data_IF_454992117527
#
_entry.id   IF_454992117527
#
_cell.length_a   1.000
_cell.length_b   1.000
_cell.length_c   1.000
_cell.angle_alpha   90.00
_cell.angle_beta   90.00
_cell.angle_gamma   90.00
#
_symmetry.space_group_name_H-M   'P 1'
#
loop_
_entity.id
_entity.type
_entity.pdbx_description
1 polymer ?
#
# COMPACT_ATOMS: atom_id res chain seq x y z
N UNK A 1 -30.28 -1.37 10.70
CA UNK A 1 -29.29 -1.75 9.84
C UNK A 1 -28.13 -0.66 9.53
N UNK A 2 -27.27 -1.42 9.37
CA UNK A 2 -26.16 -0.58 9.20
C UNK A 2 -25.56 -0.24 7.88
N UNK A 3 -24.78 -0.03 7.33
CA UNK A 3 -23.31 0.47 5.85
C UNK A 3 -23.34 -1.28 5.51
N UNK A 4 -23.64 -1.71 4.69
CA UNK A 4 -22.45 -3.15 4.34
C UNK A 4 -23.04 -4.44 4.88
N UNK A 5 -24.14 -4.81 5.71
CA UNK A 5 -24.79 -5.87 6.69
C UNK A 5 -25.58 -6.45 5.72
N UNK A 6 -26.07 -5.97 4.88
CA UNK A 6 -26.82 -6.25 3.99
C UNK A 6 -26.96 -7.69 3.34
N UNK A 7 -27.90 -9.08 2.81
CA UNK A 7 -27.40 -10.19 2.15
C UNK A 7 -26.71 -9.87 0.74
N UNK A 8 -25.97 -10.86 0.24
CA UNK A 8 -25.25 -10.83 -0.64
C UNK A 8 -25.79 -11.02 -1.98
N UNK A 9 -25.90 -11.00 -2.78
CA UNK A 9 -26.43 -11.66 -4.27
C UNK A 9 -25.74 -12.00 -5.43
N UNK A 10 -23.92 -11.36 -5.34
CA UNK A 10 -23.30 -12.09 -6.04
C UNK A 10 -22.24 -11.65 -5.70
N UNK A 11 -20.88 -12.81 -5.77
CA UNK A 11 -19.62 -12.41 -5.16
C UNK A 11 -18.54 -12.67 -6.69
N UNK A 12 -18.09 -12.46 -6.63
CA UNK A 12 -16.75 -12.30 -7.35
C UNK A 12 -15.17 -11.79 -6.41
N UNK A 13 -13.85 -13.15 -6.40
CA UNK A 13 -13.19 -13.05 -5.93
C UNK A 13 -12.42 -12.57 -6.87
N UNK A 14 -11.17 -11.76 -6.41
CA UNK A 14 -9.75 -10.45 -7.24
C UNK A 14 -8.65 -11.59 -5.85
N UNK A 15 -7.73 -11.71 -6.85
CA UNK A 15 -6.48 -12.03 -6.03
C UNK A 15 -5.94 -10.93 -6.16
N UNK A 16 -5.80 -10.40 -4.44
CA UNK A 16 -4.67 -9.57 -4.32
C UNK A 16 -3.47 -9.27 -4.73
N UNK A 17 -2.65 -10.89 -4.92
CA UNK A 17 -1.07 -11.14 -5.31
C UNK A 17 -0.55 -9.45 -4.30
N UNK A 18 0.46 -9.07 -5.43
CA UNK A 18 1.11 -7.67 -5.26
C UNK A 18 0.79 -6.25 -5.52
N UNK A 19 -0.51 -6.55 -6.08
CA UNK A 19 -1.70 -4.78 -5.92
C UNK A 19 -0.90 -4.02 -5.00
N UNK A 20 -1.07 -2.73 -5.58
CA UNK A 20 -1.08 -1.62 -4.43
C UNK A 20 -2.82 -1.24 -4.20
N UNK A 21 -3.01 -0.71 -3.43
CA UNK A 21 -4.87 -0.77 -3.04
C UNK A 21 -4.89 0.90 -4.16
N UNK A 22 -4.77 1.14 -4.77
CA UNK A 22 -4.79 1.63 -6.08
C UNK A 22 -5.37 1.05 -7.07
N UNK A 23 -4.45 0.11 -7.04
CA UNK A 23 -4.60 -0.85 -8.60
C UNK A 23 -5.62 -1.91 -8.22
N UNK A 24 -5.94 -1.80 -7.09
CA UNK A 24 -7.18 -3.01 -6.39
C UNK A 24 -8.25 -2.51 -6.67
N UNK A 25 -8.30 -1.13 -6.11
CA UNK A 25 -9.80 -0.26 -6.01
C UNK A 25 -9.85 -0.27 -7.52
N UNK A 26 -9.45 -0.15 -8.87
CA UNK A 26 -9.39 0.18 -10.19
C UNK A 26 -9.87 -1.04 -10.78
N UNK A 27 -9.55 -2.12 -10.25
CA UNK A 27 -9.91 -3.41 -10.89
C UNK A 27 -10.73 -4.00 -10.29
N UNK A 28 -11.19 -3.86 -8.65
CA UNK A 28 -12.66 -4.07 -8.02
C UNK A 28 -13.88 -3.00 -8.72
N UNK A 29 -13.65 -1.95 -9.10
CA UNK A 29 -14.70 -1.00 -9.67
C UNK A 29 -14.85 -1.64 -11.04
N UNK A 30 -14.32 -2.08 -11.60
CA UNK A 30 -14.84 -2.52 -13.28
C UNK A 30 -15.60 -3.80 -13.36
N UNK A 31 -14.80 -4.87 -12.10
CA UNK A 31 -15.18 -6.10 -11.54
C UNK A 31 -16.81 -5.82 -11.00
N UNK A 32 -16.98 -4.72 -10.05
CA UNK A 32 -17.84 -4.78 -9.04
C UNK A 32 -18.92 -4.05 -10.47
N UNK A 33 -18.45 -2.68 -11.62
CA UNK A 33 -19.55 -2.56 -12.23
C UNK A 33 -20.56 -3.65 -13.46
N UNK A 34 -19.22 -5.04 -13.29
CA UNK A 34 -20.10 -5.78 -14.46
C UNK A 34 -20.73 -6.51 -13.81
N UNK A 35 -20.73 -6.78 -12.59
CA UNK A 35 -21.23 -8.12 -11.32
C UNK A 35 -22.34 -7.22 -11.56
N UNK A 36 -22.68 -5.58 -11.24
CA UNK A 36 -23.87 -5.12 -10.85
C UNK A 36 -24.72 -5.02 -11.78
N UNK A 37 -24.45 -4.85 -13.23
CA UNK A 37 -25.07 -5.13 -14.13
C UNK A 37 -25.70 -6.39 -14.52
N UNK A 38 -25.08 -7.36 -13.99
CA UNK A 38 -25.43 -8.78 -14.57
C UNK A 38 -26.71 -8.84 -13.50
N UNK A 39 -26.73 -8.77 -12.08
CA UNK A 39 -27.10 -8.90 -11.45
C UNK A 39 -28.78 -7.98 -11.55
N UNK A 40 -28.31 -6.48 -12.01
CA UNK A 40 -29.85 -5.93 -12.52
C UNK A 40 -30.49 -6.71 -14.17
N UNK A 41 -29.53 -7.30 -14.46
CA UNK A 41 -30.50 -7.38 -15.42
C UNK A 41 -31.15 -9.02 -15.06
N UNK A 42 -31.00 -9.81 -14.60
CA UNK A 42 -31.83 -10.75 -13.85
C UNK A 42 -31.77 -10.76 -12.17
N UNK A 43 -32.29 -10.56 -11.24
CA UNK A 43 -32.41 -10.07 -10.10
C UNK A 43 -33.28 -11.85 -9.44
N UNK A 44 -33.98 -12.12 -10.23
CA UNK A 44 -34.42 -13.17 -9.51
C UNK A 44 -33.71 -14.66 -9.26
N UNK A 45 -32.70 -14.44 -10.60
CA UNK A 45 -32.37 -15.50 -10.43
C UNK A 45 -30.92 -15.54 -9.34
N UNK A 46 -30.59 -14.39 -8.74
CA UNK A 46 -29.51 -13.90 -7.61
C UNK A 46 -30.14 -14.14 -6.39
N UNK A 47 -30.26 -15.33 -5.57
CA UNK A 47 -30.23 -16.03 -4.56
C UNK A 47 -29.98 -14.63 -3.14
N UNK A 48 -30.29 -14.00 -2.81
CA UNK A 48 -29.69 -13.38 -1.04
C UNK A 48 -28.98 -14.09 -0.01
N UNK A 49 -28.27 -14.37 -0.41
CA UNK A 49 -27.31 -15.20 0.77
C UNK A 49 -27.04 -14.19 1.96
N UNK A 50 -27.49 -14.38 3.03
CA UNK A 50 -27.03 -13.77 4.31
C UNK A 50 -25.24 -13.45 4.70
N UNK A 51 -24.94 -12.84 5.39
CA UNK A 51 -23.19 -12.17 5.81
C UNK A 51 -23.47 -13.06 7.06
N UNK A 52 -22.15 -13.52 7.62
CA UNK A 52 -22.22 -13.85 9.12
C UNK A 52 -21.46 -13.09 9.71
N UNK A 53 -22.43 -12.68 10.44
CA UNK A 53 -22.06 -11.61 11.66
C UNK A 53 -20.52 -11.90 12.31
N UNK A 54 -20.69 -13.37 12.75
CA UNK A 54 -19.61 -13.43 13.49
C UNK A 54 -17.82 -13.20 12.99
N UNK A 55 -18.14 -13.32 11.65
CA UNK A 55 -16.47 -13.09 10.68
C UNK A 55 -16.28 -12.00 10.19
N UNK A 56 -17.20 -10.92 10.72
CA UNK A 56 -17.26 -9.25 10.56
C UNK A 56 -15.65 -9.12 11.52
N UNK A 57 -14.92 -8.43 10.53
CA UNK A 57 -13.91 -7.62 10.94
C UNK A 57 -14.20 -6.12 10.58
N UNK A 58 -14.19 -5.21 11.80
CA UNK A 58 -13.91 -3.38 11.29
C UNK A 58 -12.70 -3.11 10.80
N UNK A 59 -12.95 -2.52 10.01
CA UNK A 59 -11.96 -1.77 9.69
C UNK A 59 -12.03 -0.09 9.50
N UNK A 60 -11.58 0.42 10.89
CA UNK A 60 -11.50 1.93 10.92
C UNK A 60 -10.97 2.48 9.88
N UNK A 61 -11.08 3.63 9.51
CA UNK A 61 -10.37 4.56 8.78
C UNK A 61 -8.99 4.77 9.16
N UNK A 62 -8.41 4.99 8.33
CA UNK A 62 -6.77 4.74 8.24
C UNK A 62 -6.23 6.30 8.92
N UNK A 63 -5.81 6.23 10.07
CA UNK A 63 -5.19 7.36 10.56
C UNK A 63 -3.73 7.87 9.77
N UNK A 64 -3.30 8.95 9.28
CA UNK A 64 -2.26 9.44 8.63
C UNK A 64 -0.92 9.29 10.04
N UNK A 65 -0.93 9.09 11.03
CA UNK A 65 0.15 8.68 11.57
C UNK A 65 0.84 7.73 11.40
N UNK A 66 -0.39 6.57 10.80
CA UNK A 66 -0.33 4.85 10.66
C UNK A 66 0.44 4.93 9.91
N UNK A 67 0.54 6.23 8.98
CA UNK A 67 1.41 5.92 7.51
C UNK A 67 2.72 6.02 7.73
N UNK A 68 3.36 6.42 8.64
CA UNK A 68 4.63 6.67 9.00
C UNK A 68 5.07 4.82 8.83
N UNK A 69 6.47 4.87 8.27
CA UNK A 69 7.08 3.62 8.13
C UNK A 69 8.02 3.45 9.32
N UNK A 70 7.64 2.71 10.21
CA UNK A 70 8.74 2.04 11.13
C UNK A 70 9.76 1.43 10.87
N UNK A 71 11.03 1.83 10.21
CA UNK A 71 11.96 0.57 10.09
C UNK A 71 12.40 -0.43 11.28
N UNK A 72 12.11 -0.48 12.13
CA UNK A 72 12.20 -1.84 13.13
C UNK A 72 11.78 -2.89 12.78
N UNK A 73 10.07 -2.92 11.78
CA UNK A 73 9.38 -3.49 11.34
C UNK A 73 10.40 -4.21 10.26
N UNK A 74 10.11 -5.82 10.06
CA UNK A 74 10.51 -6.67 9.00
C UNK A 74 10.29 -5.64 7.59
N UNK A 75 11.07 -5.79 6.59
CA UNK A 75 11.41 -5.45 5.07
C UNK A 75 9.82 -6.22 4.34
N UNK A 76 9.58 -7.09 4.79
CA UNK A 76 8.32 -8.04 4.24
C UNK A 76 6.97 -7.37 4.85
N UNK A 77 6.76 -6.44 6.42
CA UNK A 77 6.21 -5.92 6.47
C UNK A 77 6.01 -4.95 6.55
N UNK A 78 6.97 -4.15 5.98
CA UNK A 78 7.07 -2.59 5.26
C UNK A 78 6.45 -2.42 3.83
N UNK A 79 6.78 -3.60 3.28
CA UNK A 79 6.64 -3.55 1.76
C UNK A 79 5.08 -3.50 1.64
N UNK A 80 4.26 -4.82 2.50
CA UNK A 80 2.54 -4.79 2.37
C UNK A 80 2.18 -3.38 2.75
N UNK A 81 2.73 -2.36 3.98
CA UNK A 81 2.17 -1.35 4.65
C UNK A 81 2.04 -0.47 3.04
N UNK A 82 3.34 -0.55 2.41
CA UNK A 82 4.00 0.57 1.06
C UNK A 82 2.52 0.41 0.46
N UNK A 83 2.17 -1.10 -0.39
CA UNK A 83 1.06 -1.40 -1.19
C UNK A 83 -0.07 -0.69 -0.91
N UNK A 84 -0.24 -1.55 0.44
CA UNK A 84 -2.21 -1.34 1.09
C UNK A 84 -2.11 0.69 1.15
N UNK A 85 -1.15 0.93 1.43
CA UNK A 85 -1.33 2.73 1.74
C UNK A 85 -0.86 3.58 -0.01
N UNK A 86 -0.76 2.82 -0.79
CA UNK A 86 -0.38 3.60 -2.01
C UNK A 86 -1.67 3.52 -3.16
N UNK A 87 -2.18 4.57 -3.82
CA UNK A 87 -1.68 5.62 -3.52
C UNK A 87 -1.70 6.65 -2.53
N UNK A 88 -2.62 6.46 -1.62
CA UNK A 88 -3.27 7.66 -0.66
C UNK A 88 -3.45 6.66 0.89
N UNK A 89 -3.16 7.32 1.74
CA UNK A 89 -2.52 8.29 1.94
C UNK A 89 -0.55 8.13 1.62
N UNK A 90 -0.28 7.26 1.15
CA UNK A 90 0.83 7.21 0.88
C UNK A 90 1.74 6.81 2.08
N UNK A 91 2.39 5.18 2.24
CA UNK A 91 3.74 5.14 3.25
C UNK A 91 4.75 5.53 3.50
N UNK A 92 5.11 6.84 4.33
CA UNK A 92 6.23 7.90 4.34
C UNK A 92 7.16 7.52 5.42
N UNK A 93 8.40 8.29 5.28
CA UNK A 93 9.54 8.45 6.14
C UNK A 93 9.88 9.92 5.91
N UNK A 94 10.76 10.15 7.37
CA UNK A 94 11.87 11.41 6.87
C UNK A 94 13.30 11.03 6.52
N UNK A 95 13.66 11.79 5.24
CA UNK A 95 14.87 11.65 5.06
C UNK A 95 15.65 12.94 5.81
N UNK A 96 16.80 13.06 6.12
CA UNK A 96 17.43 14.07 6.98
C UNK A 96 19.00 13.77 6.72
N UNK A 97 19.36 15.38 5.87
CA UNK A 97 20.52 15.03 4.93
C UNK A 97 21.07 16.73 4.95
N UNK A 98 22.51 16.88 4.36
CA UNK A 98 22.84 18.23 4.51
C UNK A 98 22.07 18.99 3.48
N UNK A 99 21.12 18.86 3.18
CA UNK A 99 19.69 19.29 2.53
C UNK A 99 18.73 19.89 3.63
N UNK A 100 18.68 19.32 4.77
CA UNK A 100 17.59 19.21 6.02
C UNK A 100 16.07 18.06 5.56
N UNK A 101 15.87 18.38 6.81
CA UNK A 101 14.54 17.02 6.96
C UNK A 101 13.79 17.39 5.95
N UNK A 102 13.20 16.11 5.27
CA UNK A 102 11.81 16.27 4.90
C UNK A 102 11.68 14.90 4.29
N UNK A 103 10.02 15.07 4.86
CA UNK A 103 8.86 13.83 4.13
C UNK A 103 9.04 13.25 3.00
N UNK A 104 9.49 11.80 2.88
CA UNK A 104 9.10 11.16 1.47
C UNK A 104 8.16 10.14 1.60
N UNK A 105 7.25 9.91 0.60
CA UNK A 105 6.25 8.77 0.73
C UNK A 105 7.31 7.59 -0.09
N UNK A 106 6.72 7.23 0.63
CA UNK A 106 7.04 5.59 -0.52
C UNK A 106 5.78 4.75 -0.98
N UNK A 107 5.90 4.86 -2.39
CA UNK A 107 4.99 4.27 -2.80
C UNK A 107 4.41 2.80 -3.78
N UNK A 108 6.18 2.33 -3.72
CA UNK A 108 6.21 1.15 -4.36
C UNK A 108 7.68 0.98 -3.80
N UNK A 109 8.32 -0.71 -3.34
CA UNK A 109 9.15 -1.19 -2.48
C UNK A 109 9.54 -1.96 -3.09
N UNK A 110 10.92 -2.55 -2.98
CA UNK A 110 10.88 -4.13 -3.21
C UNK A 110 11.93 -4.67 -1.88
N UNK A 111 11.40 -6.03 -1.57
CA UNK A 111 12.38 -6.46 0.03
C UNK A 111 13.66 -7.19 -0.84
N UNK A 112 14.36 -6.65 -0.22
CA UNK A 112 16.15 -7.34 -0.72
C UNK A 112 16.72 -8.13 -0.32
N UNK A 113 17.46 -9.16 0.07
CA UNK A 113 18.05 -10.07 0.69
C UNK A 113 18.90 -8.90 2.07
N UNK A 114 19.43 -9.15 3.12
CA UNK A 114 20.30 -8.85 3.45
C UNK A 114 19.92 -8.42 5.40
N UNK A 115 20.55 -8.69 6.34
CA UNK A 115 20.20 -8.47 7.71
C UNK A 115 21.24 -8.48 8.64
N UNK A 116 20.99 -7.91 10.10
CA UNK A 116 21.95 -6.82 10.71
C UNK A 116 22.45 -5.70 10.52
N UNK A 117 21.60 -5.18 9.68
CA UNK A 117 21.79 -3.26 10.37
C UNK A 117 21.01 -2.64 10.62
N UNK A 118 21.27 -1.32 11.14
CA UNK A 118 20.47 -0.51 12.06
C UNK A 118 19.00 -0.38 11.04
N UNK A 119 17.99 -0.05 11.77
CA UNK A 119 16.63 -0.19 11.33
C UNK A 119 16.65 1.23 10.99
N UNK A 120 16.22 1.70 9.70
CA UNK A 120 16.30 3.14 8.74
C UNK A 120 17.54 3.24 8.24
N UNK A 121 18.71 2.76 8.34
CA UNK A 121 20.19 3.20 7.91
C UNK A 121 19.91 2.85 6.23
N UNK A 122 20.68 3.76 5.51
CA UNK A 122 20.71 3.80 4.07
C UNK A 122 22.32 3.10 3.93
N UNK A 123 22.23 2.02 2.93
CA UNK A 123 23.12 0.98 3.53
C UNK A 123 24.02 1.12 1.67
N UNK A 124 23.54 1.99 1.01
CA UNK A 124 24.30 1.90 -0.35
C UNK A 124 24.02 3.35 -1.03
N UNK A 125 24.64 3.43 -2.14
CA UNK A 125 23.98 4.92 -2.94
C UNK A 125 22.91 4.27 -3.75
N UNK A 126 22.91 3.49 -4.03
CA UNK A 126 21.28 2.95 -4.89
C UNK A 126 19.89 3.10 -3.62
N UNK A 127 20.12 3.34 -2.32
CA UNK A 127 18.64 4.05 -1.42
C UNK A 127 18.38 2.60 -1.17
N UNK A 128 19.37 1.61 -0.48
CA UNK A 128 18.70 0.36 0.06
C UNK A 128 18.81 0.76 1.74
N UNK A 129 17.60 -0.06 2.08
CA UNK A 129 17.45 0.56 3.65
C UNK A 129 17.17 -0.10 4.50
N UNK A 130 17.95 -0.25 5.55
CA UNK A 130 17.85 -1.62 6.72
C UNK A 130 16.91 -1.31 7.40
N UNK A 131 16.08 -2.32 7.76
CA UNK A 131 14.91 -2.77 8.27
C UNK A 131 15.38 -3.68 9.25
N UNK A 132 14.42 -3.86 10.39
CA UNK A 132 14.36 -4.96 11.74
C UNK A 132 14.72 -6.35 11.10
N UNK A 133 14.08 -6.53 9.84
CA UNK A 133 14.77 -8.14 9.14
C UNK A 133 14.75 -7.76 7.84
N UNK A 134 15.97 -7.92 7.50
CA UNK A 134 15.50 -7.96 5.33
C UNK A 134 16.03 -6.08 5.09
N UNK A 135 16.03 -5.84 4.09
CA UNK A 135 15.82 -4.46 3.30
C UNK A 135 15.31 -4.06 2.55
N UNK A 136 15.31 -3.16 2.52
CA UNK A 136 13.96 -2.52 1.21
C UNK A 136 14.63 -1.48 0.13
N UNK A 137 14.41 -1.97 -1.12
CA UNK A 137 14.87 -0.77 -2.56
C UNK A 137 13.87 -0.02 -2.38
N UNK A 138 13.72 1.47 -2.24
CA UNK A 138 12.67 2.16 -2.82
C UNK A 138 12.52 1.86 -4.69
N UNK A 139 11.63 2.04 -4.83
CA UNK A 139 11.23 2.09 -6.24
C UNK A 139 10.48 2.92 -6.77
N UNK A 140 9.43 3.46 -6.31
CA UNK A 140 8.85 5.03 -6.64
C UNK A 140 8.80 5.78 -5.37
N UNK A 141 8.78 6.90 -5.39
CA UNK A 141 9.01 7.93 -4.58
C UNK A 141 8.21 8.95 -4.63
N UNK A 142 7.83 10.10 -3.82
CA UNK A 142 6.99 11.13 -3.99
C UNK A 142 7.92 12.56 -2.93
N UNK A 143 8.09 13.01 -3.88
CA UNK A 143 8.65 14.88 -2.62
C UNK A 143 6.99 15.35 -2.04
N UNK A 144 7.43 15.84 -1.63
CA UNK A 144 6.11 17.18 -0.91
C UNK A 144 5.68 17.99 -2.23
N UNK A 145 4.67 18.00 -2.49
CA UNK A 145 4.49 19.10 -3.61
C UNK A 145 4.82 18.58 -5.26
N UNK A 146 5.85 17.38 -5.08
CA UNK A 146 6.40 17.04 -6.52
C UNK A 146 5.27 15.53 -6.91
N UNK A 147 5.45 15.36 -8.64
CA UNK A 147 4.73 14.15 -9.04
C UNK A 147 5.66 13.24 -8.45
N UNK A 148 5.10 12.04 -8.70
CA UNK A 148 5.59 10.38 -8.18
C UNK A 148 6.76 10.32 -9.04
N UNK A 149 8.13 9.53 -8.73
CA UNK A 149 9.17 9.73 -9.45
C UNK A 149 10.05 7.94 -9.02
N UNK A 150 10.73 7.73 -10.04
CA UNK A 150 11.23 6.87 -10.04
C UNK A 150 12.63 6.95 -8.97
N UNK A 151 13.30 5.94 -8.28
CA UNK A 151 13.92 5.92 -7.51
C UNK A 151 15.33 6.85 -8.13
N UNK A 152 15.66 6.56 -9.51
CA UNK A 152 16.88 7.30 -10.60
C UNK A 152 16.26 8.21 -10.18
N UNK A 153 15.51 8.89 -10.27
CA UNK A 153 14.76 10.34 -10.63
C UNK A 153 15.17 10.93 -9.59
N UNK A 154 14.83 10.16 -8.74
CA UNK A 154 15.14 11.22 -6.99
C UNK A 154 16.61 11.15 -6.86
N UNK A 155 17.58 10.17 -7.24
CA UNK A 155 18.85 9.82 -6.93
C UNK A 155 19.63 11.15 -7.75
N UNK A 156 18.91 11.10 -9.03
CA UNK A 156 19.35 12.35 -9.81
C UNK A 156 19.45 14.09 -9.08
N UNK A 157 18.37 13.95 -8.25
CA UNK A 157 18.03 15.09 -7.88
C UNK A 157 18.73 15.48 -6.70
N UNK A 158 18.98 14.49 -5.81
CA UNK A 158 19.09 13.85 -4.36
C UNK A 158 19.84 12.55 -4.49
N UNK A 159 21.67 13.22 -4.72
CA UNK A 159 22.39 11.90 -4.48
C UNK A 159 22.36 11.62 -2.95
N UNK A 160 22.38 9.77 -2.94
CA UNK A 160 22.55 9.68 -1.19
C UNK A 160 24.44 9.44 -1.19
N UNK A 161 25.05 10.23 -0.13
CA UNK A 161 26.69 10.20 -0.08
C UNK A 161 26.76 8.88 0.70
#
# INVERSE_FOLDING_TARGET
>A
AGLDTGPMLHKVRVPVARKTTGELTDELAAVGADAMVAVLADLAAHAAEPQDDSAAIYAPKIDKAEAKIDWAEPAAVIERKVRGLAPFPGAWFELDDDRGLERIKLLLAEVMPGDGYCPGEILTTDMIIGCGRGTIRPVLLQRAGKPVMSLAEFLRGRPIK
#
